data_IF_836522743100
#
_entry.id   IF_836522743100
#
_cell.length_a   1.000
_cell.length_b   1.000
_cell.length_c   1.000
_cell.angle_alpha   90.00
_cell.angle_beta   90.00
_cell.angle_gamma   90.00
#
_symmetry.space_group_name_H-M   'P 1'
#
loop_
_entity.id
_entity.type
_entity.pdbx_description
1 polymer ?
#
# COMPACT_ATOMS: atom_id res chain seq x y z
N UNK A 1 11.20 36.92 -10.22
CA UNK A 1 10.91 35.37 -9.85
C UNK A 1 10.03 34.97 -8.75
N UNK A 2 9.23 34.08 -9.98
CA UNK A 2 7.80 33.58 -9.16
C UNK A 2 8.35 32.32 -8.99
N UNK A 3 8.35 32.00 -7.80
CA UNK A 3 7.98 30.52 -6.88
C UNK A 3 7.22 30.35 -7.03
N UNK A 4 6.79 28.93 -8.05
CA UNK A 4 5.46 28.45 -7.84
C UNK A 4 6.08 27.23 -6.91
N UNK A 5 5.21 26.70 -5.54
CA UNK A 5 4.59 26.25 -4.63
C UNK A 5 3.81 25.44 -5.35
N UNK A 6 4.22 24.38 -5.67
CA UNK A 6 3.61 23.12 -5.65
C UNK A 6 3.34 23.02 -4.94
N UNK A 7 2.10 22.89 -4.07
CA UNK A 7 1.77 22.64 -3.10
C UNK A 7 1.34 20.91 -2.74
N UNK A 8 1.90 20.63 -1.50
CA UNK A 8 2.00 19.04 -0.93
C UNK A 8 0.89 18.65 -0.47
N UNK A 9 -0.35 19.43 -0.75
CA UNK A 9 -1.41 19.13 -0.49
C UNK A 9 -2.36 18.18 -1.42
N UNK A 10 -1.65 17.73 -2.19
CA UNK A 10 -2.19 16.24 -2.95
C UNK A 10 -1.49 15.13 -2.04
N UNK A 11 -1.21 14.90 -1.19
CA UNK A 11 -0.36 14.11 -0.25
C UNK A 11 -1.52 13.97 0.47
N UNK A 12 -2.01 14.54 0.81
CA UNK A 12 -2.82 14.20 2.27
C UNK A 12 -4.56 13.83 1.75
N UNK A 13 -4.96 14.34 0.13
CA UNK A 13 -5.94 13.38 -0.37
C UNK A 13 -5.72 12.14 -0.66
N UNK A 14 -4.73 11.76 -0.74
CA UNK A 14 -4.25 10.20 -0.74
C UNK A 14 -4.66 9.25 0.43
N UNK A 15 -5.35 10.04 1.72
CA UNK A 15 -6.00 9.62 3.22
C UNK A 15 -7.14 9.31 2.46
N UNK A 16 -7.82 10.32 1.95
CA UNK A 16 -9.36 9.68 1.70
C UNK A 16 -9.22 8.90 0.70
N UNK A 17 -9.99 7.91 1.31
CA UNK A 17 -10.85 6.73 1.04
C UNK A 17 -11.92 6.94 0.06
N UNK A 18 -11.25 6.72 -1.40
CA UNK A 18 -11.97 6.03 -2.40
C UNK A 18 -12.31 4.98 -1.59
N UNK A 19 -13.26 4.69 -0.85
CA UNK A 19 -14.22 4.11 -0.27
C UNK A 19 -15.16 3.63 -1.73
N UNK A 20 -14.39 2.65 -2.37
CA UNK A 20 -14.97 2.20 -3.36
C UNK A 20 -16.26 1.47 -2.52
N UNK A 21 -17.75 1.67 -2.33
CA UNK A 21 -18.57 0.98 -1.74
C UNK A 21 -19.05 -0.07 -2.52
N UNK A 22 -18.67 -1.42 -2.45
CA UNK A 22 -19.28 -2.82 -3.04
C UNK A 22 -20.25 -3.19 -2.29
N UNK A 23 -21.63 -3.09 -2.75
CA UNK A 23 -22.62 -3.83 -2.14
C UNK A 23 -22.31 -5.39 -2.63
N UNK A 24 -22.01 -6.05 -1.49
CA UNK A 24 -22.34 -7.74 -1.97
C UNK A 24 -21.59 -8.85 -1.25
N UNK A 25 -21.93 -8.90 -0.40
CA UNK A 25 -21.56 -10.48 0.83
C UNK A 25 -21.49 -11.92 -0.20
N UNK A 26 -20.28 -12.50 -0.34
CA UNK A 26 -20.43 -13.40 -1.19
C UNK A 26 -19.71 -14.27 0.74
N UNK A 27 -20.31 -15.46 1.04
CA UNK A 27 -19.63 -16.32 1.99
C UNK A 27 -19.14 -17.46 1.38
N UNK A 28 -17.60 -17.84 1.06
CA UNK A 28 -17.08 -18.67 0.55
C UNK A 28 -16.35 -19.67 1.49
N UNK A 29 -17.43 -20.91 1.31
CA UNK A 29 -16.47 -21.90 2.17
C UNK A 29 -15.12 -23.03 1.44
N UNK A 30 -14.08 -22.87 2.67
CA UNK A 30 -13.01 -23.14 2.86
C UNK A 30 -11.76 -24.10 1.44
N UNK A 31 -12.30 -23.42 0.40
CA UNK A 31 -11.55 -24.10 -0.76
C UNK A 31 -10.55 -22.97 -1.08
N UNK A 32 -9.47 -23.47 -1.16
CA UNK A 32 -7.83 -22.72 -2.33
C UNK A 32 -8.52 -21.46 -3.24
N UNK A 33 -7.93 -20.46 -2.19
CA UNK A 33 -8.41 -19.55 -3.36
C UNK A 33 -7.15 -19.25 -4.88
N UNK A 34 -6.41 -20.34 -5.11
CA UNK A 34 -6.06 -20.65 -6.27
C UNK A 34 -7.10 -21.20 -7.56
N UNK A 35 -7.98 -21.46 -7.00
CA UNK A 35 -9.09 -21.62 -8.21
C UNK A 35 -10.91 -21.54 -7.55
N UNK A 36 -11.08 -21.10 -8.57
CA UNK A 36 -12.46 -20.13 -8.88
C UNK A 36 -13.36 -19.15 -7.77
N UNK A 37 -12.88 -17.92 -7.76
CA UNK A 37 -13.50 -17.24 -8.12
C UNK A 37 -14.23 -16.55 -9.05
N UNK A 38 -15.47 -17.62 -9.30
CA UNK A 38 -16.23 -17.77 -10.81
C UNK A 38 -15.70 -17.03 -12.21
N UNK A 39 -13.96 -16.58 -12.28
CA UNK A 39 -13.29 -15.89 -13.10
C UNK A 39 -12.74 -17.10 -13.98
N UNK A 40 -12.93 -16.88 -15.24
CA UNK A 40 -12.69 -17.64 -15.81
C UNK A 40 -11.13 -18.64 -15.60
N UNK A 41 -10.88 -19.79 -15.84
CA UNK A 41 -9.40 -20.62 -15.21
C UNK A 41 -8.36 -19.87 -15.78
N UNK A 42 -8.31 -18.83 -16.39
CA UNK A 42 -7.36 -18.13 -16.70
C UNK A 42 -7.13 -17.02 -15.64
N UNK A 43 -7.35 -16.24 -14.79
CA UNK A 43 -7.13 -15.66 -14.01
C UNK A 43 -7.41 -15.98 -12.08
N UNK A 44 -6.27 -15.88 -11.76
CA UNK A 44 -5.98 -16.45 -10.64
C UNK A 44 -5.61 -14.91 -9.84
N UNK A 45 -6.36 -14.72 -8.48
CA UNK A 45 -6.13 -13.85 -7.44
C UNK A 45 -4.54 -14.19 -7.03
N UNK A 46 -3.91 -13.09 -7.54
CA UNK A 46 -2.25 -13.21 -7.07
C UNK A 46 -2.24 -13.00 -5.39
N UNK A 47 -3.23 -12.71 -4.30
CA UNK A 47 -3.50 -13.16 -3.08
C UNK A 47 -3.99 -14.40 -2.52
N UNK A 48 -3.32 -14.66 -1.57
CA UNK A 48 -3.05 -15.79 -0.88
C UNK A 48 -4.33 -15.90 0.06
N UNK A 49 -4.52 -17.20 0.26
CA UNK A 49 -5.92 -17.46 0.85
C UNK A 49 -5.65 -16.97 2.73
N UNK A 50 -4.53 -17.60 2.84
CA UNK A 50 -3.89 -17.57 4.64
C UNK A 50 -2.76 -17.09 4.03
N UNK A 51 -2.54 -15.74 5.22
CA UNK A 51 -1.14 -15.16 5.30
C UNK A 51 -0.77 -15.74 7.17
N UNK A 52 0.54 -15.93 7.31
CA UNK A 52 1.04 -15.60 8.86
C UNK A 52 1.91 -14.11 8.77
N UNK A 53 1.68 -13.60 9.69
CA UNK A 53 2.50 -12.43 9.67
C UNK A 53 2.71 -12.08 11.12
N UNK A 54 4.08 -12.64 11.65
CA UNK A 54 4.45 -12.10 13.16
C UNK A 54 3.71 -13.25 13.84
N UNK A 55 4.00 -14.40 13.27
CA UNK A 55 3.04 -16.03 13.75
C UNK A 55 1.87 -15.97 13.61
N UNK A 56 0.80 -14.40 13.76
CA UNK A 56 -0.35 -14.43 13.37
C UNK A 56 -0.99 -14.95 12.67
N UNK A 57 -2.16 -15.96 12.14
CA UNK A 57 -2.47 -16.38 11.13
C UNK A 57 -3.84 -15.53 10.66
N UNK A 58 -3.80 -15.12 9.20
CA UNK A 58 -4.84 -14.57 9.17
C UNK A 58 -5.28 -14.84 7.76
N UNK A 59 -6.56 -15.08 7.90
CA UNK A 59 -7.64 -15.42 7.04
C UNK A 59 -8.04 -14.77 6.10
N UNK A 60 -8.31 -14.88 4.42
CA UNK A 60 -8.70 -14.11 3.69
C UNK A 60 -10.00 -14.21 3.39
N UNK A 61 -11.31 -13.57 3.86
CA UNK A 61 -12.76 -13.33 2.89
C UNK A 61 -13.49 -12.45 1.71
N UNK A 62 -14.00 -13.42 0.71
CA UNK A 62 -13.83 -12.49 -0.43
C UNK A 62 -15.44 -11.66 0.06
N UNK A 63 -14.97 -10.25 -0.47
CA UNK A 63 -16.33 -8.77 0.45
C UNK A 63 -16.66 -8.63 -1.57
N UNK A 64 -16.13 -9.03 -2.28
CA UNK A 64 -16.22 -8.45 -3.65
C UNK A 64 -15.92 -9.74 -4.72
N UNK A 65 -16.62 -9.96 -5.43
CA UNK A 65 -16.27 -11.21 -6.50
C UNK A 65 -16.17 -10.77 -7.98
N UNK A 66 -16.14 -9.65 -8.03
CA UNK A 66 -16.68 -9.30 -9.41
C UNK A 66 -14.88 -9.54 -10.31
N UNK A 67 -15.18 -9.94 -11.76
CA UNK A 67 -13.93 -10.18 -12.25
C UNK A 67 -12.23 -9.11 -12.36
N UNK A 68 -13.85 -7.79 -12.54
CA UNK A 68 -12.48 -6.73 -12.82
C UNK A 68 -12.52 -5.73 -11.44
N UNK A 69 -13.41 -6.04 -10.83
CA UNK A 69 -13.00 -5.68 -9.64
C UNK A 69 -13.63 -6.21 -7.92
N UNK A 70 -12.27 -7.12 -7.78
CA UNK A 70 -12.63 -8.16 -6.53
C UNK A 70 -12.12 -7.39 -5.08
N UNK A 71 -12.37 -8.05 -4.23
CA UNK A 71 -11.93 -7.70 -2.97
C UNK A 71 -11.99 -8.40 -1.86
N UNK A 72 -10.55 -8.59 -1.13
CA UNK A 72 -10.30 -9.64 0.02
C UNK A 72 -10.17 -8.61 1.67
N UNK A 73 -10.93 -9.18 2.39
CA UNK A 73 -10.47 -9.06 3.51
C UNK A 73 -10.03 -9.94 4.14
N UNK A 74 -8.62 -9.52 5.38
CA UNK A 74 -8.16 -10.61 6.49
C UNK A 74 -7.87 -9.88 7.48
N UNK A 75 -8.09 -11.21 8.45
CA UNK A 75 -8.18 -10.81 9.55
C UNK A 75 -7.91 -11.90 10.56
N UNK A 76 -7.18 -11.74 11.61
CA UNK A 76 -6.82 -12.88 12.76
C UNK A 76 -8.03 -13.20 13.42
N UNK A 77 -8.04 -14.20 13.84
CA UNK A 77 -8.65 -15.01 15.11
C UNK A 77 -9.50 -13.76 16.05
N UNK A 78 -8.55 -12.74 16.34
CA UNK A 78 -8.77 -12.19 17.18
C UNK A 78 -9.53 -10.58 16.86
N UNK A 79 -9.57 -10.47 15.71
CA UNK A 79 -9.22 -9.32 14.88
C UNK A 79 -8.82 -8.30 15.14
N UNK A 80 -7.38 -8.25 15.34
CA UNK A 80 -6.64 -7.41 15.96
C UNK A 80 -5.20 -7.01 15.21
N UNK A 81 -5.88 -7.30 13.18
CA UNK A 81 -5.30 -7.20 12.71
C UNK A 81 -5.98 -7.25 11.52
N UNK A 82 -6.20 -6.09 10.84
CA UNK A 82 -7.06 -6.04 9.46
C UNK A 82 -6.12 -5.53 8.43
N UNK A 83 -6.45 -6.18 7.25
CA UNK A 83 -5.92 -5.63 6.02
C UNK A 83 -6.62 -6.01 4.59
N UNK A 84 -6.99 -5.64 3.71
CA UNK A 84 -7.59 -5.48 2.57
C UNK A 84 -6.79 -5.70 1.53
N UNK A 85 -6.96 -6.82 0.21
CA UNK A 85 -6.07 -6.85 -0.53
C UNK A 85 -7.66 -6.48 -1.87
N UNK A 86 -7.24 -5.57 -2.93
CA UNK A 86 -8.02 -4.94 -3.76
C UNK A 86 -7.50 -5.07 -5.65
N UNK A 87 -8.11 -5.56 -6.48
CA UNK A 87 -7.98 -5.28 -7.88
C UNK A 87 -8.63 -4.45 -8.03
N UNK A 88 -8.47 -3.60 -8.97
CA UNK A 88 -9.92 -2.49 -10.09
C UNK A 88 -8.96 -2.74 -11.34
N UNK A 89 -9.83 -3.01 -12.56
CA UNK A 89 -9.92 -3.07 -13.89
C UNK A 89 -10.31 -1.60 -14.41
N UNK A 90 -8.98 -0.43 -14.62
CA UNK A 90 -9.35 0.47 -15.53
C UNK A 90 -9.82 0.61 -17.34
N UNK A 91 -10.50 1.24 -17.61
CA UNK A 91 -10.55 1.17 -19.65
C UNK A 91 -9.59 1.14 -19.97
N UNK A 92 -8.29 2.12 -19.55
CA UNK A 92 -6.82 1.81 -20.40
C UNK A 92 -6.10 1.90 -19.44
N UNK A 93 -4.46 1.79 -19.51
CA UNK A 93 -3.12 2.14 -18.44
C UNK A 93 -2.92 2.99 -18.41
N UNK A 94 -3.22 3.75 -18.92
CA UNK A 94 -3.27 5.59 -18.18
C UNK A 94 -3.78 6.17 -17.65
N UNK A 95 -5.39 5.57 -17.24
CA UNK A 95 -6.17 6.32 -16.14
C UNK A 95 -6.10 5.18 -15.31
N UNK A 96 -5.24 4.06 -15.01
CA UNK A 96 -4.88 3.52 -13.86
C UNK A 96 -3.46 3.89 -13.60
N UNK A 97 -2.56 3.94 -14.14
CA UNK A 97 -1.32 4.94 -13.95
C UNK A 97 -1.85 6.09 -13.39
N UNK A 98 -2.87 7.00 -13.39
CA UNK A 98 -3.05 8.24 -13.08
C UNK A 98 -3.49 8.14 -11.54
N UNK A 99 -4.40 6.60 -11.41
CA UNK A 99 -5.33 6.68 -9.97
C UNK A 99 -3.97 5.95 -9.00
N UNK A 100 -2.68 6.19 -9.00
CA UNK A 100 -1.30 5.61 -8.24
C UNK A 100 -1.02 6.42 -6.87
N UNK A 101 -1.16 7.66 -7.65
CA UNK A 101 -0.26 8.51 -7.37
C UNK A 101 0.99 8.42 -6.55
N UNK A 102 1.48 8.39 -8.08
CA UNK A 102 3.10 8.07 -8.08
C UNK A 102 3.84 9.14 -8.00
N UNK A 103 4.84 9.32 -7.65
CA UNK A 103 5.67 10.67 -7.20
C UNK A 103 6.85 10.41 -7.56
N UNK A 104 7.58 10.90 -8.45
CA UNK A 104 9.05 11.22 -8.72
C UNK A 104 9.83 11.71 -7.89
N UNK A 105 11.22 12.41 -7.99
CA UNK A 105 11.69 12.78 -6.85
C UNK A 105 11.14 13.51 -6.81
N UNK A 106 11.21 14.51 -5.39
CA UNK A 106 10.64 15.21 -4.79
C UNK A 106 11.96 16.19 -3.79
N UNK A 107 11.37 17.42 -3.77
CA UNK A 107 12.54 18.59 -3.10
C UNK A 107 12.22 18.16 -1.34
N UNK A 108 13.40 18.71 -0.96
CA UNK A 108 13.22 18.80 0.42
C UNK A 108 14.89 18.55 1.21
N UNK A 109 14.86 18.41 2.62
CA UNK A 109 15.89 17.82 3.44
C UNK A 109 16.14 16.73 3.23
N UNK A 110 17.51 16.56 2.38
CA UNK A 110 18.13 14.62 1.54
C UNK A 110 18.63 14.30 3.64
N UNK A 111 18.42 13.18 3.38
CA UNK A 111 18.50 12.63 4.60
C UNK A 111 18.96 10.98 3.91
N UNK A 112 20.00 10.27 4.89
CA UNK A 112 20.44 8.98 3.99
C UNK A 112 20.07 7.88 5.29
N UNK A 113 19.21 6.73 4.46
CA UNK A 113 18.61 5.68 5.55
C UNK A 113 19.49 4.72 5.77
N UNK A 114 19.45 4.07 6.84
CA UNK A 114 20.75 3.22 6.95
C UNK A 114 20.99 2.23 5.79
N UNK A 115 20.45 1.79 5.01
CA UNK A 115 21.11 0.66 3.83
C UNK A 115 21.91 1.97 3.05
N UNK A 116 22.17 2.85 2.83
CA UNK A 116 22.68 3.83 2.38
C UNK A 116 21.63 4.70 0.77
N UNK A 117 20.64 4.28 0.75
CA UNK A 117 19.68 5.00 -0.15
C UNK A 117 19.40 6.61 0.26
N UNK A 118 19.77 7.19 -0.60
CA UNK A 118 18.79 8.55 -0.55
C UNK A 118 17.17 9.17 -0.14
N UNK A 119 17.03 9.54 0.90
CA UNK A 119 15.50 10.15 1.07
C UNK A 119 15.95 11.52 0.93
N UNK A 120 14.14 12.19 0.94
CA UNK A 120 13.88 13.21 0.94
C UNK A 120 12.83 13.58 1.94
N UNK A 121 13.21 14.36 2.75
CA UNK A 121 12.11 14.55 3.92
C UNK A 121 11.29 16.32 3.85
N UNK A 122 9.81 16.18 4.20
CA UNK A 122 9.24 17.53 4.13
C UNK A 122 8.63 17.53 5.42
N UNK A 123 8.28 18.78 6.11
CA UNK A 123 7.84 18.67 7.42
C UNK A 123 6.11 19.69 6.78
N UNK A 124 5.22 19.22 7.47
CA UNK A 124 3.93 19.65 7.05
C UNK A 124 2.59 19.54 8.10
N UNK A 125 2.02 20.25 8.09
CA UNK A 125 0.74 20.01 9.10
C UNK A 125 1.09 18.79 10.06
N UNK A 126 1.99 19.37 11.12
CA UNK A 126 2.10 18.31 12.36
C UNK A 126 2.92 16.76 11.74
N UNK A 127 3.58 16.34 10.79
CA UNK A 127 3.48 15.00 10.24
C UNK A 127 5.20 15.62 9.68
N UNK A 128 5.96 14.60 9.37
CA UNK A 128 7.49 14.55 8.70
C UNK A 128 6.85 13.50 7.44
N UNK A 129 7.31 13.32 6.28
CA UNK A 129 6.66 13.10 5.10
C UNK A 129 8.37 12.62 4.75
N UNK A 130 8.69 11.35 4.54
CA UNK A 130 9.82 10.87 4.07
C UNK A 130 9.97 10.24 3.19
N UNK A 131 10.63 10.63 1.54
CA UNK A 131 9.84 9.97 0.84
C UNK A 131 11.61 9.68 -0.17
N UNK A 132 11.71 8.03 -0.99
CA UNK A 132 12.70 7.71 -1.84
C UNK A 132 12.22 6.97 -2.94
N UNK A 133 12.76 6.50 -3.76
CA UNK A 133 12.04 5.69 -5.18
C UNK A 133 12.99 4.57 -5.06
N UNK A 134 12.55 3.42 -5.78
CA UNK A 134 13.15 2.41 -5.71
C UNK A 134 12.87 1.80 -6.99
N UNK A 135 13.47 1.36 -7.83
CA UNK A 135 12.95 1.40 -9.13
C UNK A 135 11.65 2.04 -9.91
N UNK A 136 10.78 1.41 -9.76
CA UNK A 136 9.85 1.80 -10.38
C UNK A 136 8.67 2.06 -9.39
N UNK A 137 8.96 2.08 -8.02
CA UNK A 137 8.41 2.26 -6.64
C UNK A 137 8.57 3.42 -6.00
N UNK A 138 7.45 4.72 -5.87
CA UNK A 138 7.45 5.57 -4.62
C UNK A 138 7.15 5.27 -3.54
N UNK A 139 7.92 5.79 -2.70
CA UNK A 139 7.71 5.06 -1.44
C UNK A 139 7.76 6.32 -0.43
N UNK A 140 6.31 6.58 0.35
CA UNK A 140 6.45 7.53 1.27
C UNK A 140 6.18 7.24 3.06
N UNK A 141 6.91 7.55 3.66
CA UNK A 141 7.03 7.27 5.31
C UNK A 141 6.26 8.56 5.77
N UNK A 142 4.90 8.36 6.32
CA UNK A 142 4.62 9.25 7.73
C UNK A 142 4.34 8.56 9.22
N UNK A 143 5.12 10.25 9.30
CA UNK A 143 5.49 10.59 10.95
C UNK A 143 4.86 11.67 11.74
N UNK A 144 4.37 11.38 12.71
CA UNK A 144 4.04 13.19 13.39
C UNK A 144 5.51 13.67 13.86
N UNK A 145 5.70 14.89 13.59
CA UNK A 145 6.90 15.59 13.84
C UNK A 145 7.08 15.10 15.67
N UNK A 146 8.57 15.78 15.37
CA UNK A 146 8.97 15.58 17.07
C UNK A 146 8.23 16.87 17.93
N UNK A 147 7.84 17.43 17.87
CA UNK A 147 7.14 18.62 18.73
C UNK A 147 5.82 17.78 18.98
N UNK A 148 5.11 17.38 17.77
CA UNK A 148 4.10 16.11 18.62
C UNK A 148 4.22 15.07 19.21
N UNK A 149 5.68 14.79 19.72
CA UNK A 149 5.84 13.55 20.37
C UNK A 149 6.04 12.08 19.65
N UNK A 150 6.42 12.28 18.19
CA UNK A 150 6.34 11.57 17.38
C UNK A 150 7.87 10.11 17.24
N UNK A 151 7.84 9.63 16.63
CA UNK A 151 9.27 8.70 16.76
C UNK A 151 10.14 9.27 15.07
N UNK A 152 11.23 9.00 15.42
CA UNK A 152 12.21 9.64 14.25
C UNK A 152 12.16 9.52 13.06
N UNK A 153 12.00 10.05 12.34
CA UNK A 153 11.27 9.90 10.82
C UNK A 153 12.19 9.25 10.04
N UNK A 154 13.61 9.43 9.86
CA UNK A 154 14.66 8.85 9.73
C UNK A 154 14.90 7.33 9.53
N UNK A 155 14.53 6.92 11.14
CA UNK A 155 14.20 5.46 11.80
C UNK A 155 13.19 4.82 11.29
N UNK A 156 12.38 5.26 11.20
CA UNK A 156 11.14 4.88 10.59
C UNK A 156 11.36 4.48 9.23
N UNK A 157 11.58 5.32 8.22
CA UNK A 157 12.03 4.93 6.72
C UNK A 157 12.76 4.51 6.73
N UNK A 158 14.08 3.79 7.46
CA UNK A 158 14.98 3.22 7.45
C UNK A 158 14.85 1.62 7.95
N UNK A 159 13.79 1.67 8.66
CA UNK A 159 13.14 0.28 9.11
C UNK A 159 11.56 -0.26 7.66
N UNK A 160 11.23 0.95 7.53
CA UNK A 160 10.41 0.24 6.24
C UNK A 160 11.36 -0.49 5.07
N UNK A 161 13.04 0.59 5.01
CA UNK A 161 13.16 0.01 3.91
C UNK A 161 14.37 -0.95 3.68
N UNK A 162 14.44 -1.63 5.41
CA UNK A 162 14.92 -2.65 5.87
C UNK A 162 13.87 -3.83 5.69
N UNK A 163 12.68 -3.99 5.87
CA UNK A 163 11.13 -4.34 5.72
C UNK A 163 11.18 -4.57 4.00
N UNK A 164 11.50 -3.90 3.02
CA UNK A 164 11.29 -4.15 2.01
C UNK A 164 12.75 -4.98 1.26
N UNK A 165 13.64 -4.54 1.94
CA UNK A 165 14.69 -5.73 2.02
C UNK A 165 14.23 -7.08 1.82
N UNK A 166 13.63 -7.24 3.02
CA UNK A 166 13.68 -8.77 3.51
C UNK A 166 12.32 -9.44 2.93
N UNK A 167 10.90 -8.44 2.33
CA UNK A 167 9.83 -8.77 1.42
C UNK A 167 9.85 -7.93 0.30
N UNK A 168 10.53 -8.33 -0.65
CA UNK A 168 10.47 -8.01 -2.18
C UNK A 168 8.70 -7.47 -2.62
N UNK A 169 8.74 -6.17 -3.06
CA UNK A 169 7.39 -6.01 -3.57
C UNK A 169 7.53 -6.49 -4.64
N UNK A 170 5.88 -6.94 -5.59
CA UNK A 170 5.80 -7.78 -6.50
C UNK A 170 6.47 -6.64 -7.99
N UNK A 171 7.37 -7.31 -8.66
CA UNK A 171 8.46 -6.70 -9.77
C UNK A 171 7.66 -7.14 -11.22
N UNK A 172 7.18 -8.27 -11.17
CA UNK A 172 6.59 -8.65 -12.68
C UNK A 172 5.34 -7.85 -13.06
N UNK A 173 5.51 -7.36 -14.64
CA UNK A 173 4.59 -6.55 -15.05
C UNK A 173 4.49 -5.52 -14.55
N UNK A 174 5.46 -4.77 -13.51
CA UNK A 174 4.41 -3.66 -12.35
C UNK A 174 5.67 -2.64 -13.14
N UNK A 175 4.37 -1.74 -13.98
CA UNK A 175 4.67 -0.75 -14.17
C UNK A 175 5.10 0.62 -13.54
N UNK A 176 4.36 1.38 -12.57
CA UNK A 176 4.47 1.79 -10.99
C UNK A 176 4.06 1.08 -10.11
N UNK A 177 4.23 1.76 -8.95
CA UNK A 177 3.62 1.49 -7.59
C UNK A 177 3.88 2.72 -6.38
N UNK A 178 3.03 2.65 -6.07
CA UNK A 178 2.88 3.82 -4.83
C UNK A 178 2.59 3.20 -3.48
N UNK A 179 3.80 3.04 -2.43
CA UNK A 179 3.68 2.99 -0.89
C UNK A 179 3.56 3.92 0.10
N UNK A 180 2.38 4.11 0.89
CA UNK A 180 2.54 5.45 2.14
C UNK A 180 2.26 4.32 3.70
N UNK A 181 2.92 4.37 4.19
CA UNK A 181 3.27 4.15 5.36
C UNK A 181 2.95 5.10 6.58
N UNK A 182 2.64 4.53 7.64
CA UNK A 182 2.67 5.50 9.03
C UNK A 182 3.11 4.72 9.76
N UNK A 183 3.56 5.54 10.56
CA UNK A 183 4.94 4.97 11.93
C UNK A 183 3.45 5.16 13.20
N UNK A 184 2.57 5.11 13.23
CA UNK A 184 1.35 5.28 14.03
C UNK A 184 0.40 4.39 13.67
N UNK A 185 -0.67 3.73 14.50
CA UNK A 185 -1.78 3.60 13.95
C UNK A 185 -2.86 4.98 14.53
N UNK A 186 -3.19 5.69 13.42
CA UNK A 186 -3.83 7.07 13.78
C UNK A 186 -5.44 6.10 13.36
N UNK A 187 -6.58 6.37 13.64
CA UNK A 187 -7.94 5.52 13.25
C UNK A 187 -7.79 5.67 12.09
N UNK A 188 -7.54 6.60 11.27
CA UNK A 188 -8.26 7.01 10.17
C UNK A 188 -7.31 6.79 8.56
N UNK A 189 -5.75 6.33 9.21
CA UNK A 189 -5.10 6.33 8.30
C UNK A 189 -4.39 5.31 8.17
N UNK A 190 -4.66 4.68 6.78
CA UNK A 190 -4.52 3.21 6.58
C UNK A 190 -3.03 3.03 5.50
N UNK A 191 -2.63 2.62 6.12
CA UNK A 191 -1.13 2.13 5.43
C UNK A 191 -1.31 1.71 4.03
N UNK A 192 -0.69 1.66 2.79
CA UNK A 192 -1.18 1.54 1.38
C UNK A 192 -0.19 1.12 0.95
N UNK A 193 -0.01 -0.39 0.04
CA UNK A 193 1.05 -0.40 -1.23
C UNK A 193 -0.13 -0.68 -2.15
N UNK A 194 0.04 0.13 -3.35
CA UNK A 194 -0.61 0.02 -4.65
C UNK A 194 0.55 -0.32 -5.87
N UNK A 195 0.29 -0.94 -6.96
CA UNK A 195 0.85 -1.13 -7.88
C UNK A 195 0.14 -1.48 -9.28
N UNK A 196 0.74 -0.75 -10.38
CA UNK A 196 -0.32 -0.78 -11.35
C UNK A 196 0.82 -2.02 -12.13
N UNK A 197 -0.53 -2.74 -13.26
CA UNK A 197 0.02 -4.16 -14.05
C UNK A 197 -0.89 -4.02 -15.40
N UNK A 198 0.00 -3.41 -16.31
CA UNK A 198 -1.31 -2.68 -17.59
C UNK A 198 -2.44 -2.32 -17.21
N UNK A 199 -3.77 -2.28 -17.24
CA UNK A 199 -4.82 -1.77 -16.82
C UNK A 199 -5.35 -1.85 -15.63
N UNK A 200 -4.98 -2.93 -14.52
CA UNK A 200 -5.21 -2.83 -13.50
C UNK A 200 -4.51 -2.52 -12.44
N UNK A 201 -5.32 -1.99 -11.20
CA UNK A 201 -4.21 -1.47 -9.90
C UNK A 201 -4.57 -2.56 -9.05
N UNK A 202 -3.66 -3.05 -8.30
CA UNK A 202 -4.11 -3.90 -6.94
C UNK A 202 -3.85 -2.97 -6.05
N UNK A 203 -4.70 -2.85 -4.94
CA UNK A 203 -4.00 -2.50 -3.69
C UNK A 203 -4.00 -3.22 -2.57
N UNK A 204 -2.83 -3.04 -1.24
CA UNK A 204 -3.38 -3.47 -0.16
C UNK A 204 -3.59 -2.13 0.98
N UNK A 205 -4.12 -2.36 1.61
CA UNK A 205 -4.45 -1.43 3.13
C UNK A 205 -4.68 -2.00 4.70
N UNK A 206 -4.09 -1.65 4.52
CA UNK A 206 -3.36 -2.36 6.39
C UNK A 206 -3.79 -1.08 7.40
N UNK A 207 -4.08 -1.65 8.62
CA UNK A 207 -3.84 -0.59 9.64
C UNK A 207 -2.13 -0.77 10.11
N UNK A 208 -1.58 -2.02 9.82
CA UNK A 208 -0.31 -2.12 10.10
C UNK A 208 0.77 -1.88 9.05
N UNK A 209 1.64 -1.02 9.02
CA UNK A 209 2.57 -0.90 7.93
C UNK A 209 3.09 -2.18 7.37
N UNK A 210 3.89 -3.43 8.73
CA UNK A 210 4.87 -4.38 8.14
C UNK A 210 3.66 -5.55 7.63
N UNK A 211 1.97 -5.20 7.81
CA UNK A 211 1.17 -5.92 7.47
C UNK A 211 1.02 -5.62 6.04
N UNK A 212 1.09 -4.60 5.76
CA UNK A 212 0.51 -4.07 4.29
C UNK A 212 1.72 -4.77 3.23
N UNK A 213 3.11 -4.29 3.78
CA UNK A 213 4.17 -4.77 2.97
C UNK A 213 4.42 -6.50 3.02
N UNK A 214 4.09 -7.45 3.81
CA UNK A 214 4.31 -8.53 3.88
C UNK A 214 3.14 -9.10 2.80
N UNK A 215 1.78 -9.04 2.99
CA UNK A 215 0.60 -9.22 2.07
C UNK A 215 1.04 -8.73 0.84
N UNK A 216 1.68 -7.44 0.38
CA UNK A 216 1.77 -7.12 -0.98
C UNK A 216 2.94 -7.96 -1.56
N UNK A 217 3.87 -8.54 -0.75
CA UNK A 217 5.29 -9.15 -1.17
C UNK A 217 4.32 -11.23 -1.37
N UNK A 218 3.53 -11.19 -0.95
CA UNK A 218 2.86 -12.71 -1.08
C UNK A 218 1.79 -12.61 -1.97
N UNK A 219 1.37 -11.20 -2.65
CA UNK A 219 0.28 -10.97 -3.93
C UNK A 219 1.02 -10.73 -5.29
N UNK A 220 1.69 -11.46 -5.45
CA UNK A 220 2.72 -11.89 -6.61
C UNK A 220 2.52 -13.07 -7.60
#
# INVERSE_FOLDING_TARGET
MTFKKKLIGSLIAVAGTASLTFGGYAAVNKTVFHANIGISSTQQTPAPQNLTVDGNKLTASITNSDPKDYKLDYNDSNNNRHATFEMQTYDDAQSAADSLNYFGQQDGTKDKLKDGKQATSQGTLGHVYTHWNQGNWSITTVTPSEAAGGPNPAAFASQVASQLSQYPLPSENVNHGAIVLYSTNESELANTVRWQANKRVYQVTSDQSNLAIQLSHHAN
#
